data_IF_690136946710
#
_entry.id   IF_690136946710
#
_cell.length_a   1.000
_cell.length_b   1.000
_cell.length_c   1.000
_cell.angle_alpha   90.00
_cell.angle_beta   90.00
_cell.angle_gamma   90.00
#
_symmetry.space_group_name_H-M   'P 1'
#
loop_
_entity.id
_entity.type
_entity.pdbx_description
1 polymer ?
#
# COMPACT_ATOMS: atom_id res chain seq x y z
N UNK A 1 40.03 7.85 22.14
CA UNK A 1 39.83 7.37 23.28
C UNK A 1 41.06 6.34 23.02
N UNK A 2 42.50 6.31 22.80
CA UNK A 2 43.93 5.46 22.67
C UNK A 2 44.59 5.25 24.35
N UNK A 3 44.17 5.60 25.39
CA UNK A 3 44.88 5.62 26.67
C UNK A 3 44.99 4.42 27.24
N UNK A 4 43.62 3.50 27.08
CA UNK A 4 44.87 1.92 27.48
C UNK A 4 45.68 1.22 26.95
N UNK A 5 45.91 1.67 26.05
CA UNK A 5 47.00 0.66 25.07
C UNK A 5 48.47 1.63 25.10
N UNK A 6 48.38 2.85 25.04
CA UNK A 6 49.44 3.15 25.95
C UNK A 6 50.54 3.37 27.08
N UNK A 7 49.34 2.93 28.01
CA UNK A 7 49.47 3.14 29.42
C UNK A 7 49.69 1.66 29.46
N UNK A 8 49.40 0.86 28.67
CA UNK A 8 49.76 -0.41 28.91
C UNK A 8 51.25 -1.11 28.62
N UNK A 9 51.77 -0.23 26.99
CA UNK A 9 53.02 -0.29 26.54
C UNK A 9 53.91 0.64 27.61
N UNK A 10 53.78 1.99 28.10
CA UNK A 10 54.46 1.91 29.29
C UNK A 10 54.88 1.10 30.09
N UNK A 11 53.53 0.69 30.71
CA UNK A 11 53.96 -0.95 31.71
C UNK A 11 54.84 -1.80 31.52
N UNK A 12 54.98 -2.31 29.91
CA UNK A 12 56.06 -3.48 29.46
C UNK A 12 57.94 -2.57 29.81
N UNK A 13 57.53 -1.79 28.69
CA UNK A 13 58.48 -0.81 28.68
C UNK A 13 59.12 -0.38 29.43
N UNK A 14 58.66 0.51 30.92
CA UNK A 14 59.12 1.12 31.69
C UNK A 14 60.17 0.36 32.69
N UNK A 15 59.74 -1.01 32.76
CA UNK A 15 61.00 -1.83 33.93
C UNK A 15 62.03 -1.86 33.15
N UNK A 16 62.20 -1.93 31.72
CA UNK A 16 63.02 -2.46 30.62
C UNK A 16 64.26 -0.99 30.61
N UNK A 17 63.57 0.33 30.17
CA UNK A 17 63.80 1.58 29.98
C UNK A 17 64.69 1.84 31.62
N UNK A 18 63.83 1.32 32.82
CA UNK A 18 64.60 1.83 34.08
C UNK A 18 65.94 0.79 33.75
N UNK A 19 65.90 -0.49 33.86
CA UNK A 19 67.45 -1.66 33.79
C UNK A 19 68.27 -0.24 32.74
N UNK A 20 67.95 0.40 31.98
CA UNK A 20 68.41 0.86 30.98
C UNK A 20 69.30 1.76 31.37
N UNK A 21 68.30 2.66 31.53
CA UNK A 21 68.70 3.98 32.73
C UNK A 21 69.72 4.27 33.96
N UNK A 22 69.27 3.09 34.73
CA UNK A 22 69.68 3.01 35.88
C UNK A 22 71.15 1.82 36.57
N UNK A 23 70.33 0.70 36.07
CA UNK A 23 70.84 -0.54 36.62
C UNK A 23 71.75 -0.28 35.64
N UNK A 24 71.90 -0.39 34.30
CA UNK A 24 73.13 -1.07 33.43
C UNK A 24 74.30 -0.06 33.81
N UNK A 25 73.92 1.41 33.77
CA UNK A 25 75.20 2.31 34.34
C UNK A 25 76.12 1.87 35.05
N UNK A 26 75.11 1.91 36.46
CA UNK A 26 75.84 1.41 38.17
C UNK A 26 76.54 0.21 37.70
N UNK A 27 75.60 -1.23 36.72
CA UNK A 27 76.69 -2.03 36.11
C UNK A 27 77.75 -2.17 35.93
N UNK A 28 77.80 -1.12 34.80
CA UNK A 28 79.67 -0.77 34.46
C UNK A 28 80.09 -0.12 35.69
N UNK A 29 79.42 0.76 36.07
CA UNK A 29 80.70 1.15 37.17
C UNK A 29 81.20 0.27 38.46
N UNK A 30 80.32 -0.63 38.25
CA UNK A 30 80.58 -1.99 39.64
C UNK A 30 81.68 -2.97 38.95
N UNK A 31 81.80 -2.92 37.79
CA UNK A 31 82.70 -3.52 36.41
C UNK A 31 83.57 -3.44 36.43
N UNK A 32 83.82 -2.10 36.19
CA UNK A 32 85.05 -1.00 35.93
C UNK A 32 85.69 -1.56 37.54
N UNK A 33 85.06 -0.98 39.18
CA UNK A 33 85.62 -0.82 40.16
C UNK A 33 86.25 -2.51 40.16
N UNK A 34 85.59 -3.30 39.95
CA UNK A 34 85.95 -4.89 40.12
C UNK A 34 87.29 -5.21 39.64
N UNK A 35 87.35 -4.62 38.26
CA UNK A 35 88.62 -4.38 37.17
C UNK A 35 89.18 -3.81 37.59
N UNK A 36 89.72 -3.17 38.73
CA UNK A 36 90.55 -2.31 39.49
C UNK A 36 91.00 -2.64 40.95
N UNK A 37 89.70 -3.45 41.75
CA UNK A 37 90.34 -3.82 42.80
C UNK A 37 88.79 -5.27 42.76
N UNK A 38 89.49 -6.66 42.17
CA UNK A 38 88.65 -7.89 42.19
C UNK A 38 88.41 -8.33 43.90
N UNK A 39 87.17 -8.33 44.56
CA UNK A 39 86.88 -8.66 45.36
C UNK A 39 85.73 -9.29 45.38
N UNK A 40 85.56 -10.50 46.35
CA UNK A 40 84.31 -11.16 46.52
C UNK A 40 82.95 -10.52 46.37
N UNK A 41 83.27 -9.76 47.25
CA UNK A 41 81.32 -8.39 47.35
C UNK A 41 81.22 -8.15 46.45
N UNK A 42 82.33 -7.43 45.39
CA UNK A 42 82.06 -6.90 44.07
C UNK A 42 81.54 -7.57 43.17
N UNK A 43 82.05 -9.09 42.92
CA UNK A 43 81.98 -9.97 41.88
C UNK A 43 80.32 -10.37 42.81
N UNK A 44 80.00 -10.57 43.95
CA UNK A 44 78.36 -11.05 44.21
C UNK A 44 77.82 -9.94 44.08
N UNK A 45 77.88 -8.59 44.09
CA UNK A 45 77.00 -6.99 43.69
C UNK A 45 76.87 -7.38 41.84
N UNK A 46 77.86 -7.52 41.18
CA UNK A 46 77.68 -7.94 39.87
C UNK A 46 77.10 -8.97 39.22
N UNK A 47 76.77 -10.46 40.24
CA UNK A 47 76.13 -11.53 39.85
C UNK A 47 74.60 -11.02 40.11
N UNK A 48 74.49 -10.10 41.38
CA UNK A 48 72.86 -9.74 41.44
C UNK A 48 71.94 -9.08 40.86
N UNK A 49 73.19 -7.79 40.36
CA UNK A 49 72.67 -7.29 39.41
C UNK A 49 72.17 -7.83 38.01
N UNK A 50 73.27 -8.45 37.61
CA UNK A 50 72.79 -9.76 36.36
C UNK A 50 71.86 -10.66 36.35
N UNK A 51 71.03 -10.45 37.51
CA UNK A 51 70.53 -12.04 37.90
C UNK A 51 68.85 -11.02 38.36
N UNK A 52 69.11 -9.49 38.66
CA UNK A 52 67.90 -8.58 38.85
C UNK A 52 67.33 -8.22 37.26
N UNK A 53 68.47 -7.92 36.03
CA UNK A 53 68.24 -7.79 34.72
C UNK A 53 67.49 -9.29 34.07
N UNK A 54 67.98 -10.25 34.45
CA UNK A 54 67.14 -11.75 33.87
C UNK A 54 65.57 -11.70 34.46
N UNK A 55 65.79 -11.38 35.63
CA UNK A 55 64.14 -11.12 36.15
C UNK A 55 63.28 -10.36 35.01
N UNK A 56 64.26 -9.33 35.51
CA UNK A 56 63.15 -8.28 34.94
C UNK A 56 62.88 -8.40 33.20
N UNK A 57 63.95 -9.32 32.42
CA UNK A 57 63.41 -9.12 31.05
C UNK A 57 62.52 -10.68 30.88
N UNK A 58 62.58 -11.80 31.77
CA UNK A 58 61.86 -12.39 32.04
C UNK A 58 60.18 -12.10 32.27
N UNK A 59 60.52 -10.92 33.19
CA UNK A 59 59.06 -10.73 33.67
C UNK A 59 58.25 -9.78 32.21
N UNK A 60 59.14 -8.60 31.82
CA UNK A 60 58.61 -8.34 30.66
C UNK A 60 58.31 -9.05 29.53
N UNK A 61 58.77 -10.37 29.30
CA UNK A 61 58.86 -11.20 28.11
C UNK A 61 56.92 -11.56 28.70
N UNK A 62 56.85 -12.41 29.37
CA UNK A 62 55.96 -13.07 30.11
C UNK A 62 54.67 -11.67 29.63
N UNK A 63 54.75 -10.32 30.17
CA UNK A 63 54.10 -9.56 29.99
C UNK A 63 53.52 -9.10 28.50
N UNK A 64 54.63 -8.71 27.70
CA UNK A 64 54.90 -9.21 26.18
C UNK A 64 53.68 -10.01 25.62
N UNK A 65 53.67 -11.55 25.87
CA UNK A 65 53.16 -12.72 25.23
C UNK A 65 51.82 -12.34 25.88
N UNK A 66 51.41 -11.86 27.10
CA UNK A 66 50.00 -11.70 27.37
C UNK A 66 49.29 -10.66 26.96
N UNK A 67 50.16 -9.56 26.62
CA UNK A 67 49.31 -8.83 25.51
C UNK A 67 48.99 -9.07 24.11
N UNK A 68 49.73 -9.78 23.55
CA UNK A 68 49.47 -10.53 22.33
C UNK A 68 48.54 -11.06 22.34
N UNK A 69 48.36 -12.01 23.35
CA UNK A 69 47.03 -13.02 23.66
C UNK A 69 46.28 -11.97 23.70
N UNK A 70 45.94 -10.66 24.17
CA UNK A 70 44.80 -10.16 25.03
C UNK A 70 44.58 -9.30 23.37
N UNK A 71 45.27 -9.08 22.61
CA UNK A 71 45.34 -8.06 21.63
C UNK A 71 44.64 -9.03 20.15
N UNK A 72 45.17 -10.49 20.34
CA UNK A 72 44.52 -11.52 19.36
C UNK A 72 43.00 -11.77 20.10
N UNK A 73 42.82 -11.54 21.51
CA UNK A 73 41.33 -12.31 21.62
C UNK A 73 40.47 -11.10 21.29
N UNK A 74 40.93 -9.17 21.40
CA UNK A 74 40.34 -8.00 20.97
C UNK A 74 40.30 -8.04 19.90
N UNK A 75 40.44 -8.67 18.76
CA UNK A 75 40.97 -8.51 17.50
C UNK A 75 39.65 -9.36 16.21
N UNK A 76 40.07 -10.83 17.25
CA UNK A 76 38.71 -11.39 16.67
C UNK A 76 37.39 -11.14 17.29
N UNK A 77 37.48 -10.63 18.51
CA UNK A 77 36.20 -10.43 19.26
C UNK A 77 35.18 -8.93 18.28
N UNK A 78 36.27 -8.25 17.91
CA UNK A 78 36.20 -6.72 16.89
C UNK A 78 35.25 -7.41 15.47
N UNK A 79 35.89 -8.68 15.01
CA UNK A 79 35.70 -8.86 13.68
C UNK A 79 34.21 -9.73 13.86
N UNK A 80 33.86 -10.24 14.86
CA UNK A 80 32.56 -10.71 15.37
C UNK A 80 31.52 -9.79 15.57
N UNK A 81 31.78 -8.53 16.45
CA UNK A 81 31.06 -7.92 16.15
C UNK A 81 30.11 -6.65 14.65
N UNK A 82 31.55 -6.82 14.04
CA UNK A 82 31.27 -6.24 12.62
C UNK A 82 30.53 -7.25 11.85
N UNK A 83 30.81 -8.40 12.59
CA UNK A 83 29.86 -9.73 10.94
C UNK A 83 28.53 -9.38 11.92
N UNK A 84 27.94 -9.21 13.43
CA UNK A 84 26.72 -8.66 13.77
C UNK A 84 26.37 -7.79 13.02
N UNK A 85 26.46 -6.80 13.56
CA UNK A 85 26.61 -5.33 12.85
C UNK A 85 26.04 -5.46 11.39
N UNK A 86 26.82 -5.80 10.64
CA UNK A 86 26.26 -6.21 9.16
C UNK A 86 25.28 -7.34 8.98
N UNK A 87 24.94 -7.99 9.99
CA UNK A 87 23.50 -9.39 9.98
C UNK A 87 22.89 -8.02 10.42
N UNK A 88 22.39 -7.55 11.73
CA UNK A 88 21.53 -6.50 12.05
C UNK A 88 20.90 -5.73 11.25
N UNK A 89 21.70 -4.97 10.37
CA UNK A 89 21.75 -3.67 9.11
C UNK A 89 20.74 -4.70 8.35
N UNK A 90 21.18 -5.74 7.73
CA UNK A 90 20.03 -6.57 6.94
C UNK A 90 18.85 -7.00 7.33
N UNK A 91 19.29 -7.37 8.54
CA UNK A 91 17.92 -7.66 9.34
C UNK A 91 16.39 -6.18 9.51
N UNK A 92 17.74 -5.03 9.84
CA UNK A 92 16.86 -3.94 9.84
C UNK A 92 16.02 -3.44 8.27
N UNK A 93 16.88 -3.45 7.16
CA UNK A 93 16.18 -2.83 6.28
C UNK A 93 15.17 -3.86 5.34
N UNK A 94 15.25 -5.54 5.97
CA UNK A 94 14.26 -6.23 5.84
C UNK A 94 12.84 -5.98 6.44
N UNK A 95 13.14 -5.56 7.83
CA UNK A 95 12.03 -5.51 9.06
C UNK A 95 11.35 -3.72 8.08
N UNK A 96 11.96 -3.14 8.03
CA UNK A 96 11.45 -1.66 7.04
C UNK A 96 11.05 -1.95 6.10
N UNK A 97 11.16 -3.00 4.45
CA UNK A 97 10.39 -3.25 3.74
C UNK A 97 9.38 -3.80 4.40
N UNK A 98 9.27 -4.45 5.31
CA UNK A 98 7.90 -5.31 5.57
C UNK A 98 6.82 -4.53 6.35
N UNK A 99 7.33 -3.69 7.25
CA UNK A 99 6.73 -2.26 8.07
C UNK A 99 5.93 -1.45 6.96
N UNK A 100 6.77 -1.28 5.46
CA UNK A 100 6.16 -0.70 4.66
C UNK A 100 4.45 -1.49 3.99
N UNK A 101 5.10 -2.83 3.51
CA UNK A 101 4.19 -3.53 2.98
C UNK A 101 2.65 -3.55 3.84
N UNK A 102 2.89 -3.62 5.39
CA UNK A 102 1.83 -3.56 6.14
C UNK A 102 1.28 -2.75 6.29
N UNK A 103 1.85 -1.42 5.86
CA UNK A 103 0.90 0.06 5.91
C UNK A 103 0.23 0.19 4.99
N UNK A 104 0.90 0.02 3.25
CA UNK A 104 -0.09 -0.58 2.24
C UNK A 104 -1.74 -1.30 2.63
N UNK A 105 -1.15 -2.41 3.12
CA UNK A 105 -2.09 -3.22 3.29
C UNK A 105 -2.99 -3.00 4.40
N UNK A 106 -3.27 -1.97 5.59
CA UNK A 106 -3.72 -1.55 6.30
C UNK A 106 -4.55 -0.40 5.44
N UNK A 107 -3.85 0.53 4.91
CA UNK A 107 -4.74 1.90 3.61
C UNK A 107 -5.50 1.00 2.66
N UNK A 108 -5.21 -0.29 2.44
CA UNK A 108 -6.52 -0.94 1.35
C UNK A 108 -7.53 -1.30 2.63
N UNK A 109 -7.31 -2.23 3.45
CA UNK A 109 -8.26 -2.69 4.58
C UNK A 109 -9.45 -1.33 4.70
N UNK A 110 -9.04 -0.13 5.03
CA UNK A 110 -9.36 0.98 5.48
C UNK A 110 -10.04 1.16 4.50
N UNK A 111 -10.02 1.10 3.16
CA UNK A 111 -10.40 1.36 1.69
C UNK A 111 -11.69 0.59 1.65
N UNK A 112 -11.34 -0.99 1.80
CA UNK A 112 -12.51 -1.48 1.79
C UNK A 112 -13.35 -1.50 2.66
N UNK A 113 -13.11 -1.13 4.13
CA UNK A 113 -14.23 -1.02 5.18
C UNK A 113 -15.30 0.05 4.60
N UNK A 114 -14.43 1.43 3.90
CA UNK A 114 -15.12 2.18 3.70
C UNK A 114 -16.03 1.72 2.72
N UNK A 115 -15.74 0.84 1.52
CA UNK A 115 -16.99 0.45 0.60
C UNK A 115 -17.57 -0.74 1.40
N UNK A 116 -17.38 -1.12 1.99
CA UNK A 116 -18.66 -2.18 2.77
C UNK A 116 -19.36 -0.97 3.74
N UNK A 117 -19.11 -0.11 4.48
CA UNK A 117 -19.76 0.92 5.11
C UNK A 117 -21.01 1.58 4.40
N UNK A 118 -20.51 1.42 2.77
CA UNK A 118 -21.71 2.13 1.80
C UNK A 118 -22.17 0.99 1.30
N UNK A 119 -21.86 -0.27 1.09
CA UNK A 119 -23.15 -0.85 0.95
C UNK A 119 -23.80 -1.35 1.70
N UNK A 120 -23.73 -1.48 3.01
CA UNK A 120 -24.69 -1.97 4.10
C UNK A 120 -25.61 -0.71 4.39
N UNK A 121 -25.54 0.36 3.34
CA UNK A 121 -26.42 1.57 3.60
C UNK A 121 -27.42 1.18 2.54
N UNK A 122 -27.14 0.65 1.67
CA UNK A 122 -27.45 -0.26 0.37
C UNK A 122 -29.05 -1.18 1.15
N UNK A 123 -30.03 -1.63 0.32
CA UNK A 123 -30.88 -2.31 0.19
C UNK A 123 -29.88 -3.72 0.18
N UNK A 124 -30.18 -4.75 0.83
CA UNK A 124 -29.92 -6.14 0.65
C UNK A 124 -30.43 -6.63 -0.53
N UNK A 125 -29.48 -7.48 -1.03
CA UNK A 125 -29.79 -8.36 -2.11
C UNK A 125 -30.85 -8.94 -2.71
N UNK A 126 -31.55 -9.45 -1.26
CA UNK A 126 -32.81 -10.26 -1.47
C UNK A 126 -33.60 -9.13 -1.16
N UNK A 127 -33.91 -8.06 -0.27
CA UNK A 127 -34.81 -7.43 -0.38
C UNK A 127 -34.95 -6.30 -2.07
N UNK A 128 -33.93 -6.47 -2.45
CA UNK A 128 -33.89 -5.13 -3.75
C UNK A 128 -34.75 -6.48 -4.89
N UNK A 129 -34.45 -8.17 -4.72
CA UNK A 129 -35.41 -8.99 -5.57
C UNK A 129 -36.47 -9.03 -5.25
N UNK A 130 -36.39 -9.09 -3.88
CA UNK A 130 -38.05 -8.80 -3.41
C UNK A 130 -39.03 -8.03 -4.39
N UNK A 131 -38.54 -6.68 -4.03
CA UNK A 131 -39.16 -5.60 -4.50
C UNK A 131 -39.18 -5.32 -6.10
N UNK A 132 -37.66 -6.31 -6.92
CA UNK A 132 -38.25 -6.12 -8.55
C UNK A 132 -39.12 -7.54 -8.61
N UNK A 133 -39.57 -8.36 -8.10
CA UNK A 133 -40.53 -9.63 -8.46
C UNK A 133 -41.88 -9.08 -8.12
N UNK A 134 -42.46 -8.34 -6.82
CA UNK A 134 -43.63 -7.84 -6.58
C UNK A 134 -43.60 -6.67 -7.47
N UNK A 135 -43.01 -6.16 -8.19
CA UNK A 135 -42.80 -4.84 -9.18
C UNK A 135 -43.22 -5.68 -10.68
N UNK A 136 -42.71 -6.82 -10.82
CA UNK A 136 -43.43 -7.57 -11.98
C UNK A 136 -44.35 -7.78 -11.70
N UNK A 137 -45.15 -8.75 -10.62
CA UNK A 137 -46.20 -8.80 -10.66
C UNK A 137 -47.38 -8.09 -10.46
N UNK A 138 -47.24 -7.14 -9.78
CA UNK A 138 -48.17 -6.00 -9.57
C UNK A 138 -48.35 -5.06 -10.61
N UNK A 139 -46.99 -4.58 -11.74
CA UNK A 139 -47.85 -3.36 -12.64
C UNK A 139 -47.11 -4.10 -14.03
N UNK A 140 -45.39 -4.86 -13.70
CA UNK A 140 -45.10 -5.23 -15.20
C UNK A 140 -46.04 -6.22 -16.14
N UNK A 141 -46.87 -7.25 -15.79
CA UNK A 141 -47.63 -8.36 -15.63
C UNK A 141 -49.47 -7.37 -16.05
N UNK A 142 -49.68 -7.01 -15.61
CA UNK A 142 -50.83 -5.99 -15.58
C UNK A 142 -51.36 -5.20 -16.43
N UNK A 143 -49.89 -4.35 -16.90
CA UNK A 143 -49.81 -3.52 -17.84
C UNK A 143 -49.29 -4.50 -19.47
N UNK A 144 -49.22 -5.90 -19.41
CA UNK A 144 -48.84 -6.53 -20.66
C UNK A 144 -50.02 -6.91 -20.93
N UNK A 145 -50.64 -7.49 -19.81
CA UNK A 145 -51.66 -8.62 -20.22
C UNK A 145 -53.12 -7.03 -20.34
N UNK A 146 -52.98 -6.12 -20.13
CA UNK A 146 -53.85 -4.84 -20.46
C UNK A 146 -53.14 -4.73 -22.34
N UNK A 147 -52.17 -4.49 -22.32
CA UNK A 147 -51.94 -3.90 -23.67
C UNK A 147 -52.42 -5.40 -24.81
N UNK A 148 -52.60 -6.70 -24.50
CA UNK A 148 -52.43 -7.90 -25.06
C UNK A 148 -53.91 -7.44 -25.52
N UNK A 149 -55.17 -7.36 -24.60
CA UNK A 149 -56.14 -7.17 -24.69
C UNK A 149 -56.83 -5.71 -25.58
N UNK A 150 -55.84 -5.13 -25.78
CA UNK A 150 -56.15 -3.62 -26.11
C UNK A 150 -55.57 -3.78 -27.86
N UNK A 151 -54.47 -4.88 -27.98
CA UNK A 151 -54.21 -5.35 -29.39
C UNK A 151 -55.71 -6.14 -29.83
N UNK A 152 -56.01 -7.07 -29.05
CA UNK A 152 -57.01 -7.88 -29.26
C UNK A 152 -58.15 -7.18 -29.82
N UNK A 153 -58.55 -6.26 -29.13
CA UNK A 153 -59.62 -5.17 -29.42
C UNK A 153 -59.48 -4.58 -30.67
N UNK A 154 -58.43 -4.12 -30.87
CA UNK A 154 -57.57 -3.16 -31.90
C UNK A 154 -57.77 -4.01 -33.20
N UNK A 155 -57.47 -5.33 -33.11
CA UNK A 155 -57.86 -6.53 -34.26
C UNK A 155 -59.05 -6.34 -34.43
N UNK A 156 -59.73 -6.93 -33.79
CA UNK A 156 -61.33 -7.29 -33.90
C UNK A 156 -62.12 -6.42 -34.86
N UNK A 157 -61.68 -4.62 -33.89
CA UNK A 157 -62.55 -3.44 -34.73
C UNK A 157 -61.67 -3.53 -36.01
N UNK A 158 -60.77 -3.13 -36.80
CA UNK A 158 -59.95 -3.41 -37.54
C UNK A 158 -60.66 -4.76 -38.48
N UNK A 159 -60.97 -6.10 -38.23
CA UNK A 159 -61.87 -6.67 -39.02
C UNK A 159 -63.56 -6.18 -39.33
N UNK A 160 -63.68 -5.86 -38.15
CA UNK A 160 -65.17 -5.21 -38.21
C UNK A 160 -65.45 -3.97 -39.54
N UNK A 161 -64.15 -3.14 -39.17
CA UNK A 161 -64.22 -1.98 -40.56
C UNK A 161 -63.85 -2.33 -41.21
N UNK A 162 -63.50 -3.37 -41.47
CA UNK A 162 -62.91 -4.11 -43.03
C UNK A 162 -64.70 -5.00 -43.36
N UNK A 163 -64.71 -5.78 -42.66
CA UNK A 163 -66.26 -6.11 -42.89
C UNK A 163 -67.59 -4.96 -43.38
N UNK A 164 -67.92 -4.00 -42.58
CA UNK A 164 -68.40 -3.19 -42.68
C UNK A 164 -68.07 -2.09 -44.28
N UNK A 165 -66.64 -2.23 -44.67
CA UNK A 165 -66.33 -1.59 -45.67
C UNK A 165 -66.84 -2.77 -47.14
N UNK A 166 -66.57 -4.20 -46.83
CA UNK A 166 -66.95 -5.16 -47.71
C UNK A 166 -68.51 -5.02 -48.27
N UNK A 167 -68.82 -4.82 -47.06
CA UNK A 167 -70.55 -4.82 -47.33
C UNK A 167 -71.37 -3.66 -47.66
N UNK A 168 -70.52 -2.29 -47.27
CA UNK A 168 -71.04 -1.05 -48.32
C UNK A 168 -70.51 -1.21 -49.65
N UNK A 169 -69.40 -1.53 -49.85
CA UNK A 169 -69.00 -1.57 -51.03
C UNK A 169 -69.85 -3.16 -51.91
N UNK A 170 -70.12 -4.36 -51.73
CA UNK A 170 -71.55 -5.25 -52.35
C UNK A 170 -72.65 -4.26 -52.13
N UNK A 171 -73.17 -3.10 -51.02
CA UNK A 171 -74.61 -2.26 -51.54
C UNK A 171 -74.22 -1.81 -52.55
N UNK A 172 -73.07 -0.64 -52.52
CA UNK A 172 -72.78 -0.01 -53.72
C UNK A 172 -72.39 -0.81 -55.18
N UNK A 173 -72.25 -1.96 -55.31
CA UNK A 173 -72.07 -2.49 -56.43
C UNK A 173 -73.46 -3.07 -56.93
N UNK A 174 -74.67 -3.31 -55.63
CA UNK A 174 -75.73 -4.03 -56.20
C UNK A 174 -76.35 -2.63 -56.44
N UNK A 175 -76.47 -1.79 -56.03
CA UNK A 175 -77.04 -0.15 -56.41
C UNK A 175 -76.58 0.22 -58.33
N UNK A 176 -75.69 -0.40 -58.11
CA UNK A 176 -75.06 -0.14 -59.80
C UNK A 176 -75.81 -1.37 -60.96
N UNK A 177 -76.26 -2.33 -60.31
CA UNK A 177 -76.53 -3.60 -61.45
C UNK A 177 -77.89 -3.11 -61.41
N UNK A 178 -78.63 -2.88 -60.43
CA UNK A 178 -80.36 -2.54 -60.23
C UNK A 178 -80.82 -1.09 -60.70
N UNK A 179 -80.06 -0.27 -61.46
CA UNK A 179 -80.33 0.66 -62.22
C UNK A 179 -80.96 1.95 -61.40
N UNK A 180 -81.06 1.30 -59.86
CA UNK A 180 -81.63 2.55 -58.74
C UNK A 180 -80.32 3.56 -58.62
N UNK A 181 -80.36 4.98 -59.02
CA UNK A 181 -79.58 5.76 -58.66
C UNK A 181 -79.77 6.46 -57.36
N UNK A 182 -79.18 6.08 -56.29
CA UNK A 182 -78.87 6.34 -54.59
C UNK A 182 -78.53 7.84 -55.42
N UNK A 183 -78.90 8.34 -56.05
CA UNK A 183 -77.88 9.65 -56.17
C UNK A 183 -78.51 10.72 -54.94
N UNK A 184 -77.14 11.14 -54.15
CA UNK A 184 -77.50 11.64 -52.98
C UNK A 184 -77.74 11.13 -51.71
N UNK A 185 -76.76 10.29 -51.02
CA UNK A 185 -76.04 10.38 -49.50
C UNK A 185 -75.19 10.24 -49.42
N UNK A 186 -74.01 10.31 -50.13
CA UNK A 186 -72.44 10.07 -50.07
C UNK A 186 -71.50 10.79 -50.95
N UNK A 187 -72.43 11.79 -51.82
CA UNK A 187 -71.24 12.66 -52.48
C UNK A 187 -70.95 13.83 -51.02
N UNK A 188 -69.87 13.67 -50.76
CA UNK A 188 -69.14 14.37 -49.68
C UNK A 188 -68.40 13.52 -48.27
N UNK A 189 -67.50 12.68 -48.85
CA UNK A 189 -66.41 12.73 -47.79
C UNK A 189 -65.21 11.47 -48.23
N UNK A 190 -64.89 11.45 -49.56
CA UNK A 190 -63.47 11.69 -49.47
C UNK A 190 -62.82 12.66 -50.82
N UNK A 191 -62.33 13.56 -50.11
CA UNK A 191 -60.63 13.78 -49.90
C UNK A 191 -60.17 14.53 -48.71
N UNK A 192 -58.99 14.83 -48.24
CA UNK A 192 -58.09 15.93 -47.58
C UNK A 192 -58.88 15.22 -46.50
N UNK A 193 -58.02 14.53 -45.88
CA UNK A 193 -57.15 14.78 -44.31
C UNK A 193 -55.40 14.03 -44.59
N UNK A 194 -54.71 14.71 -45.11
CA UNK A 194 -53.46 14.93 -45.41
C UNK A 194 -53.15 14.71 -43.53
N UNK A 195 -51.92 13.88 -43.27
CA UNK A 195 -51.06 13.96 -42.33
C UNK A 195 -51.19 14.96 -41.77
N UNK A 196 -51.75 15.88 -40.16
CA UNK A 196 -51.22 16.41 -39.60
C UNK A 196 -50.56 16.04 -38.61
N UNK A 197 -49.08 15.76 -38.41
CA UNK A 197 -48.59 15.64 -36.96
C UNK A 197 -49.58 16.42 -36.07
N UNK A 198 -49.82 15.97 -34.50
CA UNK A 198 -49.97 17.01 -33.58
C UNK A 198 -48.46 17.42 -33.51
N UNK A 199 -48.23 18.80 -33.50
CA UNK A 199 -47.47 19.82 -33.16
C UNK A 199 -47.73 19.99 -31.59
N UNK A 200 -46.36 19.44 -31.03
CA UNK A 200 -46.05 19.50 -29.50
C UNK A 200 -47.07 20.94 -29.33
N UNK A 201 -47.71 20.80 -28.19
CA UNK A 201 -48.12 22.17 -27.39
C UNK A 201 -47.01 22.89 -26.94
N UNK A 202 -46.52 24.25 -27.25
CA UNK A 202 -45.82 25.28 -26.69
C UNK A 202 -47.04 26.25 -26.62
N UNK A 203 -47.73 26.79 -25.23
CA UNK A 203 -47.10 28.36 -24.71
C UNK A 203 -47.90 27.90 -23.29
N UNK A 204 -46.51 28.12 -22.13
CA UNK A 204 -46.49 29.01 -21.38
C UNK A 204 -47.70 29.45 -20.38
N UNK A 205 -47.68 29.22 -19.14
CA UNK A 205 -47.55 30.87 -18.22
C UNK A 205 -47.60 29.93 -16.72
N UNK A 206 -46.46 29.78 -15.99
CA UNK A 206 -46.48 30.46 -14.67
C UNK A 206 -45.18 30.52 -14.08
N UNK A 207 -44.54 32.04 -13.96
CA UNK A 207 -44.01 32.54 -12.58
C UNK A 207 -42.53 32.09 -12.13
N UNK A 208 -41.86 32.38 -12.43
CA UNK A 208 -40.25 33.08 -11.59
C UNK A 208 -39.87 33.93 -12.09
N UNK A 209 -40.01 35.14 -11.82
CA UNK A 209 -39.37 36.27 -11.44
C UNK A 209 -39.73 37.00 -10.51
N UNK A 210 -38.85 36.98 -9.60
CA UNK A 210 -38.63 37.91 -8.27
C UNK A 210 -38.44 36.90 -7.17
N UNK A 211 -36.58 37.17 -6.95
CA UNK A 211 -35.64 37.85 -6.49
C UNK A 211 -35.98 37.71 -4.87
N UNK A 212 -35.02 37.00 -3.71
CA UNK A 212 -34.19 37.33 -2.97
C UNK A 212 -32.80 35.96 -2.68
N UNK A 213 -31.66 35.91 -3.12
CA UNK A 213 -30.85 36.91 -2.58
C UNK A 213 -29.77 36.45 -1.68
N UNK A 214 -28.45 36.48 -2.24
CA UNK A 214 -27.11 36.26 -0.85
C UNK A 214 -26.90 35.06 -0.69
N UNK A 215 -25.91 34.21 -0.43
CA UNK A 215 -24.01 34.43 -0.13
C UNK A 215 -23.62 33.11 -0.32
N UNK A 216 -22.57 32.68 -0.99
CA UNK A 216 -21.57 33.51 -0.80
C UNK A 216 -21.07 33.13 0.76
N UNK A 217 -20.52 32.22 0.97
CA UNK A 217 -19.09 31.74 1.64
C UNK A 217 -18.62 30.62 1.41
#
# INVERSE_FOLDING_TARGET
>A
MWTPYVERKAKVAGPVVQLHETTFPELQRTIHDFLNDPTPERLATIEGYIACGEFVMARSALESRRIKRELEFQQQRLQRIKEEKEQLRKQAVLLQGRLHTAKEVRAQNEECRGLVNEINKLPTREEMSSCLEKFREDVLQPAEDRVKELRGMTQAYQTGVCALNEAIEQLERLSEDNGFTLNKLTQKRRSSHRAKKPKLEGDRKRRRESRASRHGD
#
